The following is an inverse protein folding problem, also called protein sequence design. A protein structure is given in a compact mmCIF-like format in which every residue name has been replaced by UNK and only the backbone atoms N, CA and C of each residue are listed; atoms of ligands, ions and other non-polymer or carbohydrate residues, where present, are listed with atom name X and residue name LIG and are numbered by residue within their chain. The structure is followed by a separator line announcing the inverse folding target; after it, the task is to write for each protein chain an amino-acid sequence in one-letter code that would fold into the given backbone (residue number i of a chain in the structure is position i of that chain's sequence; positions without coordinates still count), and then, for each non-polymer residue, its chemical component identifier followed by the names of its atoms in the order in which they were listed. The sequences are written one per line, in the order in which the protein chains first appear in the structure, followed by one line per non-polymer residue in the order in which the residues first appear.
data_IF_908081263292
#
_entry.id   IF_908081263292
#
_cell.length_a   1.000
_cell.length_b   1.000
_cell.length_c   1.000
_cell.angle_alpha   90.00
_cell.angle_beta   90.00
_cell.angle_gamma   90.00
#
_symmetry.space_group_name_H-M   'P 1'
#
loop_
_entity.id
_entity.type
_entity.pdbx_description
1 polymer ?
#
# COMPACT_ATOMS: atom_id res chain seq x y z
N UNK A 1 -1.89 4.82 -17.92
CA UNK A 1 -1.74 4.05 -16.70
C UNK A 1 -1.36 4.38 -15.85
N UNK A 2 -0.81 5.57 -15.67
CA UNK A 2 -0.93 6.40 -14.16
C UNK A 2 -1.80 7.28 -13.75
N UNK A 3 -3.02 7.58 -14.67
CA UNK A 3 -4.21 8.15 -14.13
C UNK A 3 -4.87 7.62 -13.80
N UNK A 4 -5.19 5.86 -14.87
CA UNK A 4 -5.90 4.78 -14.11
C UNK A 4 -5.74 4.45 -12.79
N UNK A 5 -4.47 4.36 -12.28
CA UNK A 5 -4.23 3.79 -11.04
C UNK A 5 -4.24 4.50 -10.03
N UNK A 6 -4.11 6.02 -10.47
CA UNK A 6 -4.49 7.31 -9.54
C UNK A 6 -5.66 7.06 -8.73
N UNK A 7 -6.92 6.46 -9.29
CA UNK A 7 -8.05 6.66 -9.36
C UNK A 7 -8.78 5.40 -9.14
N UNK A 8 -8.16 4.22 -8.42
CA UNK A 8 -8.22 3.33 -7.45
C UNK A 8 -9.17 3.28 -6.39
N UNK A 9 -10.71 2.95 -6.33
CA UNK A 9 -11.58 2.97 -5.31
C UNK A 9 -11.17 2.24 -4.36
N UNK A 10 -11.09 1.15 -4.09
CA UNK A 10 -10.26 0.19 -3.11
C UNK A 10 -8.92 0.65 -2.50
N UNK A 11 -8.87 1.73 -1.68
CA UNK A 11 -8.06 1.80 -0.47
C UNK A 11 -7.84 1.67 0.92
N UNK A 12 -8.27 0.62 1.26
CA UNK A 12 -8.57 -0.44 2.44
C UNK A 12 -7.08 -1.07 3.00
N UNK A 13 -6.10 -0.97 1.96
CA UNK A 13 -4.82 -1.35 1.94
C UNK A 13 -3.56 -1.42 2.10
N UNK A 14 -2.27 -0.92 1.17
CA UNK A 14 -1.31 -0.07 1.42
C UNK A 14 -1.85 1.64 1.37
N UNK A 15 -2.94 2.02 0.77
CA UNK A 15 -3.31 3.25 1.19
C UNK A 15 -3.89 3.45 2.67
N UNK A 16 -4.58 2.40 3.32
CA UNK A 16 -4.53 2.84 4.51
C UNK A 16 -3.65 3.10 5.73
N UNK A 17 -2.33 2.80 5.24
CA UNK A 17 -1.79 2.82 6.32
C UNK A 17 -0.09 4.08 5.98
N UNK A 18 -0.67 4.90 4.35
CA UNK A 18 0.22 6.29 4.32
C UNK A 18 -0.66 7.42 5.24
N UNK A 19 -0.23 8.50 5.14
CA UNK A 19 -0.90 9.47 5.30
C UNK A 19 -1.03 10.42 4.55
N UNK A 20 -2.40 11.10 4.96
CA UNK A 20 -3.71 11.70 3.92
C UNK A 20 -2.88 12.30 2.91
N UNK A 21 -1.92 13.11 2.88
CA UNK A 21 -0.84 13.80 1.86
C UNK A 21 0.26 13.00 0.99
N UNK A 22 0.09 11.88 1.37
CA UNK A 22 1.26 10.87 0.13
C UNK A 22 -0.26 10.23 -0.78
N UNK A 23 0.77 10.70 -2.24
CA UNK A 23 -0.10 10.32 -3.31
C UNK A 23 0.21 8.66 -3.28
N UNK A 24 -0.64 7.68 -3.51
CA UNK A 24 -0.29 6.70 -4.24
C UNK A 24 -0.83 6.15 -5.65
N UNK A 25 -0.40 5.46 -6.70
CA UNK A 25 -0.70 5.17 -7.88
C UNK A 25 -0.12 3.66 -7.53
N UNK A 26 -1.19 2.96 -7.54
CA UNK A 26 -1.94 2.01 -7.64
C UNK A 26 -2.62 0.72 -7.76
N UNK A 27 -2.77 -0.77 -7.77
CA UNK A 27 -3.76 -1.92 -7.94
C UNK A 27 -3.22 -2.82 -7.02
N UNK A 28 -5.12 -3.08 -6.69
CA UNK A 28 -5.29 -4.12 -5.57
C UNK A 28 -5.28 -5.72 -6.58
N UNK A 29 -5.55 -6.58 -5.45
CA UNK A 29 -5.83 -7.73 -6.16
C UNK A 29 -6.50 -8.56 -4.83
N UNK A 30 -7.74 -9.35 -4.69
CA UNK A 30 -8.15 -10.14 -4.33
C UNK A 30 -9.10 -11.63 -4.81
N UNK A 31 -8.44 -12.46 -4.48
CA UNK A 31 -9.13 -13.95 -4.72
C UNK A 31 -9.72 -14.35 -3.12
N UNK A 32 -9.97 -13.95 -1.94
CA UNK A 32 -10.05 -14.82 -0.73
C UNK A 32 -9.07 -15.48 -0.48
N UNK A 33 -8.20 -15.98 -0.64
CA UNK A 33 -7.07 -16.83 -0.59
C UNK A 33 -5.13 -15.31 -0.73
N UNK A 34 -5.93 -15.23 -1.87
CA UNK A 34 -4.50 -13.88 -1.54
C UNK A 34 -4.99 -12.44 -1.61
N UNK A 35 -4.56 -12.03 -1.07
CA UNK A 35 -5.04 -10.38 -0.90
C UNK A 35 -3.76 -9.52 -1.47
N UNK A 36 -3.82 -8.78 -2.39
CA UNK A 36 -2.43 -7.88 -2.51
C UNK A 36 -2.69 -6.37 -2.79
N UNK A 37 -1.73 -5.55 -2.94
CA UNK A 37 -1.65 -4.30 -3.24
C UNK A 37 0.20 -3.82 -3.69
N UNK A 38 -0.28 -3.07 -5.43
CA UNK A 38 1.13 -2.77 -5.84
C UNK A 38 1.32 -1.67 -6.21
N UNK A 39 2.05 -0.99 -5.52
CA UNK A 39 2.15 0.64 -6.51
C UNK A 39 3.67 1.34 -6.29
N UNK A 40 3.45 2.83 -6.49
CA UNK A 40 4.36 3.63 -6.40
C UNK A 40 3.82 4.83 -5.41
N UNK A 41 4.47 4.75 -4.61
CA UNK A 41 3.99 5.96 -2.79
C UNK A 41 5.13 7.40 -3.41
N UNK A 42 4.20 8.53 -3.44
CA UNK A 42 5.12 9.62 -3.43
C UNK A 42 4.72 10.37 -1.91
N UNK A 43 5.84 10.46 -1.50
CA UNK A 43 5.89 10.89 -0.29
C UNK A 43 6.11 12.63 -0.19
N UNK A 44 4.89 13.36 0.90
CA UNK A 44 5.54 14.88 0.73
C UNK A 44 7.05 15.60 0.80
N UNK A 45 7.97 14.83 1.29
CA UNK A 45 9.31 15.45 1.45
C UNK A 45 10.14 15.07 0.07
N UNK A 46 9.27 14.78 -1.21
CA UNK A 46 9.81 14.10 -2.57
C UNK A 46 10.33 13.21 -2.45
N UNK A 47 10.59 12.21 -1.55
CA UNK A 47 11.04 10.76 -1.48
C UNK A 47 9.99 10.13 -2.61
N UNK A 48 10.64 8.70 -3.17
CA UNK A 48 9.54 7.99 -4.04
C UNK A 48 10.00 6.51 -3.73
N UNK A 49 8.81 5.42 -3.73
CA UNK A 49 9.47 4.31 -3.42
C UNK A 49 8.47 3.63 -4.13
N UNK A 50 8.81 2.01 -4.34
CA UNK A 50 7.50 1.24 -5.21
C UNK A 50 7.57 0.29 -3.78
N UNK A 51 6.20 -0.35 -3.84
CA UNK A 51 5.96 -1.31 -2.73
C UNK A 51 5.01 -2.12 -3.09
N UNK A 52 5.03 -3.49 -2.75
CA UNK A 52 4.44 -4.91 -3.03
C UNK A 52 4.16 -5.53 -2.10
N UNK A 53 2.92 -6.06 -1.73
CA UNK A 53 2.88 -6.81 -0.63
C UNK A 53 1.47 -8.02 -1.02
N UNK A 54 2.05 -9.15 -1.43
CA UNK A 54 1.03 -10.33 -1.53
C UNK A 54 1.12 -11.33 -0.05
N UNK A 55 0.02 -11.71 0.29
CA UNK A 55 -0.07 -11.69 1.76
C UNK A 55 -1.62 -13.13 0.93
N UNK A 56 -0.69 -14.42 1.39
CA UNK A 56 -1.92 -15.57 1.87
C UNK A 56 -2.55 -15.61 2.76
N UNK A 57 -3.84 -15.80 2.56
CA UNK A 57 -4.67 -15.67 4.10
C UNK A 57 -5.40 -16.73 3.94
N UNK A 58 -6.17 -17.61 5.45
CA UNK A 58 -7.32 -18.07 5.25
C UNK A 58 -8.37 -16.74 4.34
N UNK A 59 -8.99 -17.79 3.52
CA UNK A 59 -10.26 -17.35 2.74
C UNK A 59 -10.77 -16.09 3.56
N UNK A 60 -10.87 -14.33 2.94
CA UNK A 60 -11.58 -13.70 3.84
C UNK A 60 -11.23 -13.23 4.93
N UNK A 61 -10.05 -13.53 5.54
CA UNK A 61 -9.67 -13.46 7.10
C UNK A 61 -9.03 -12.16 6.92
N UNK A 62 -9.71 -11.21 7.63
CA UNK A 62 -9.70 -10.04 8.05
C UNK A 62 -8.06 -9.73 8.16
N UNK A 63 -7.23 -10.55 9.23
CA UNK A 63 -5.66 -10.30 9.35
C UNK A 63 -4.51 -10.09 8.49
N UNK A 64 -5.25 -10.40 7.10
CA UNK A 64 -4.51 -10.22 5.87
C UNK A 64 -4.55 -8.65 5.30
N UNK A 65 -5.47 -7.90 5.88
CA UNK A 65 -5.94 -6.04 5.66
C UNK A 65 -4.83 -5.89 6.80
N UNK A 66 -5.13 -6.45 7.58
CA UNK A 66 -4.52 -5.63 9.24
C UNK A 66 -2.89 -5.75 8.52
N UNK A 67 -2.27 -6.52 8.22
CA UNK A 67 -0.84 -7.09 8.23
C UNK A 67 -0.51 -5.57 6.72
N UNK A 68 -1.01 -6.13 5.81
CA UNK A 68 -1.00 -4.87 4.76
C UNK A 68 -0.74 -3.42 5.60
N UNK A 69 -2.03 -3.18 6.09
CA UNK A 69 -1.88 -1.90 7.19
C UNK A 69 -0.78 -1.61 7.25
N UNK A 70 -0.45 -2.34 8.58
CA UNK A 70 0.60 -2.16 10.01
C UNK A 70 2.39 -2.24 8.59
N UNK A 71 2.57 -3.25 8.08
CA UNK A 71 3.53 -3.08 7.09
C UNK A 71 3.64 -1.66 6.85
N UNK A 72 2.75 -1.33 5.94
CA UNK A 72 2.51 -0.19 5.15
C UNK A 72 3.03 0.89 6.11
N UNK A 73 2.45 1.43 6.80
CA UNK A 73 2.98 2.21 8.21
C UNK A 73 4.34 1.76 8.14
N UNK A 74 4.82 1.31 8.28
CA UNK A 74 6.52 0.56 8.99
C UNK A 74 7.66 1.29 7.91
N UNK A 75 6.91 0.69 6.67
CA UNK A 75 7.50 0.83 5.54
C UNK A 75 7.59 2.45 5.34
N UNK A 76 6.43 3.32 5.49
CA UNK A 76 6.57 5.04 5.07
C UNK A 76 7.38 5.43 5.95
N UNK A 77 7.50 5.21 7.37
CA UNK A 77 7.83 5.93 8.11
C UNK A 77 9.56 5.23 8.58
N UNK A 78 9.77 4.10 7.71
CA UNK A 78 11.42 3.84 7.34
C UNK A 78 11.97 5.20 6.04
N UNK A 79 10.82 4.72 5.56
CA UNK A 79 11.93 5.92 3.86
C UNK A 79 11.36 7.21 3.92
N UNK A 80 10.33 7.73 4.83
CA UNK A 80 10.77 9.05 5.46
C UNK A 80 11.88 9.45 6.02
N UNK A 81 11.78 8.93 7.29
CA UNK A 81 12.90 9.08 8.07
C UNK A 81 14.11 8.90 8.02
N UNK A 82 14.11 7.90 7.25
CA UNK A 82 16.24 7.76 6.79
C UNK A 82 16.45 8.53 5.84
N UNK A 83 17.72 9.24 5.99
CA UNK A 83 18.32 10.18 4.87
C UNK A 83 19.18 8.99 4.17
N UNK A 84 19.07 8.86 3.17
CA UNK A 84 20.35 7.88 2.81
C UNK A 84 20.71 8.70 1.49
#
# INVERSE_FOLDING_TARGET
MVDYMSHVHNNRLIQAGLPSDAIFIHKTGDIGKMLGDAGIVYTPNGKKYIVVMLVNRPYNSPQGKDFIVAASSLIYNYMVNTNL
#
